data_IF_326469337214
#
_entry.id   IF_326469337214
#
_cell.length_a   1.000
_cell.length_b   1.000
_cell.length_c   1.000
_cell.angle_alpha   90.00
_cell.angle_beta   90.00
_cell.angle_gamma   90.00
#
_symmetry.space_group_name_H-M   'P 1'
#
loop_
_entity.id
_entity.type
_entity.pdbx_description
1 polymer ?
#
# COMPACT_ATOMS: atom_id res chain seq x y z
N UNK A 1 20.55 28.67 2.55
CA UNK A 1 20.03 27.64 3.45
C UNK A 1 18.64 27.77 3.27
N UNK A 2 18.08 27.07 2.76
CA UNK A 2 16.87 26.84 2.81
C UNK A 2 17.05 25.22 3.19
N UNK A 3 15.60 25.09 4.46
CA UNK A 3 15.43 23.65 4.45
C UNK A 3 13.95 23.50 3.52
N UNK A 4 13.82 22.78 2.46
CA UNK A 4 11.94 22.88 2.42
C UNK A 4 11.54 21.65 3.48
N UNK A 5 11.08 21.96 4.58
CA UNK A 5 10.34 21.08 4.91
C UNK A 5 9.17 20.24 4.02
N UNK A 6 8.68 20.52 2.22
CA UNK A 6 7.97 20.18 1.47
C UNK A 6 8.09 18.90 1.09
N UNK A 7 9.11 17.87 1.72
CA UNK A 7 9.02 16.47 0.07
C UNK A 7 7.81 15.69 0.44
N UNK A 8 7.38 15.54 1.71
CA UNK A 8 6.79 14.36 1.99
C UNK A 8 4.96 14.47 1.49
N UNK A 9 4.59 15.65 1.31
CA UNK A 9 3.35 16.00 0.73
C UNK A 9 3.45 16.62 -1.07
N UNK A 10 4.90 16.40 -1.88
CA UNK A 10 5.02 16.56 -2.91
C UNK A 10 4.81 15.13 -3.10
N UNK A 11 5.82 14.12 -2.62
CA UNK A 11 6.20 12.56 -3.13
C UNK A 11 4.87 12.08 -2.59
N UNK A 12 3.87 12.74 -1.95
CA UNK A 12 2.44 12.15 -1.73
C UNK A 12 1.27 12.07 -2.87
N UNK A 13 1.57 13.87 -3.45
CA UNK A 13 1.06 14.30 -4.29
C UNK A 13 1.27 13.87 -5.56
N UNK A 14 2.47 13.21 -5.89
CA UNK A 14 3.16 12.49 -6.91
C UNK A 14 2.39 11.09 -6.82
N UNK A 15 2.57 10.15 -5.64
CA UNK A 15 2.12 8.90 -6.02
C UNK A 15 0.66 8.45 -5.76
N UNK A 16 -0.06 9.94 -5.90
CA UNK A 16 -1.71 9.83 -6.27
C UNK A 16 -1.62 10.02 -7.48
N UNK A 17 -1.20 10.69 -8.14
CA UNK A 17 -1.35 11.32 -9.82
C UNK A 17 -1.24 10.44 -10.59
N UNK A 18 -2.57 10.17 -11.00
CA UNK A 18 -2.48 8.75 -12.24
C UNK A 18 -1.49 8.70 -13.70
N UNK A 19 -0.99 9.79 -13.33
CA UNK A 19 0.20 10.21 -14.86
C UNK A 19 1.56 9.54 -14.37
N UNK A 20 1.68 9.54 -13.08
CA UNK A 20 2.82 8.61 -12.75
C UNK A 20 2.86 7.17 -13.35
N UNK A 21 3.54 6.47 -13.96
CA UNK A 21 3.68 5.27 -14.67
C UNK A 21 4.05 3.89 -12.96
N UNK A 22 3.50 2.89 -13.80
CA UNK A 22 3.96 1.57 -12.98
C UNK A 22 5.32 1.55 -12.61
N UNK A 23 6.52 2.06 -13.53
CA UNK A 23 7.55 1.91 -13.13
C UNK A 23 8.04 2.92 -12.31
N UNK A 24 7.61 4.13 -12.45
CA UNK A 24 7.40 5.08 -11.69
C UNK A 24 7.44 5.39 -10.03
N UNK A 25 6.35 4.18 -9.66
CA UNK A 25 5.57 3.68 -8.76
C UNK A 25 6.37 2.55 -7.81
N UNK A 26 7.31 2.12 -8.28
CA UNK A 26 8.28 1.38 -7.28
C UNK A 26 9.45 2.10 -6.75
N UNK A 27 10.00 3.08 -7.00
CA UNK A 27 10.87 4.16 -5.84
C UNK A 27 10.19 4.67 -4.59
N UNK A 28 8.40 4.45 -4.98
CA UNK A 28 7.46 5.28 -4.32
C UNK A 28 6.86 4.14 -3.39
N UNK A 29 6.59 3.07 -3.23
CA UNK A 29 6.34 1.54 -2.85
C UNK A 29 7.62 1.68 -1.62
N UNK A 30 8.85 1.91 -1.43
CA UNK A 30 9.95 1.45 -0.79
C UNK A 30 10.16 2.90 0.00
N UNK A 31 9.87 4.46 -0.28
CA UNK A 31 9.50 5.47 0.24
C UNK A 31 10.03 5.70 1.97
N UNK A 32 10.66 6.53 2.34
CA UNK A 32 10.82 6.21 3.73
C UNK A 32 9.12 6.49 4.74
N UNK A 33 8.74 7.73 4.13
CA UNK A 33 7.39 8.39 4.54
C UNK A 33 5.89 7.50 4.41
N UNK A 34 5.74 7.07 5.59
CA UNK A 34 4.61 5.99 5.47
C UNK A 34 3.08 5.98 4.30
N UNK A 35 2.93 7.52 4.08
CA UNK A 35 1.58 8.70 3.51
C UNK A 35 2.11 7.82 2.78
N UNK A 36 3.42 7.92 1.69
CA UNK A 36 4.07 7.70 0.46
C UNK A 36 3.28 6.37 0.08
N UNK A 37 3.69 5.39 0.77
CA UNK A 37 3.73 3.97 0.57
C UNK A 37 1.95 4.01 0.29
N UNK A 38 1.33 4.41 1.54
CA UNK A 38 0.12 4.00 1.36
C UNK A 38 -0.73 4.30 0.62
N UNK A 39 -0.59 5.67 -0.09
CA UNK A 39 -1.21 6.26 -1.74
C UNK A 39 -0.66 4.95 -2.70
N UNK A 40 0.40 4.52 -2.69
CA UNK A 40 0.91 3.46 -4.07
C UNK A 40 0.05 2.47 -3.54
N UNK A 41 -0.10 2.12 -2.24
CA UNK A 41 -0.71 0.62 -1.75
C UNK A 41 -1.96 0.94 -2.39
N UNK A 42 -2.87 1.88 -1.96
CA UNK A 42 -4.05 2.45 -2.29
C UNK A 42 -4.36 2.21 -4.21
N UNK A 43 -3.27 2.46 -4.80
CA UNK A 43 -3.83 2.62 -6.21
C UNK A 43 -3.89 1.58 -7.05
N UNK A 44 -5.18 1.46 -8.27
CA UNK A 44 -5.35 0.57 -8.70
C UNK A 44 -4.39 -0.58 -10.20
N UNK A 45 -3.64 0.37 -10.49
CA UNK A 45 -2.59 0.48 -11.31
C UNK A 45 -0.70 -0.23 -10.84
N UNK A 46 -1.17 -0.17 -9.67
CA UNK A 46 0.06 -0.65 -8.87
C UNK A 46 0.65 -1.85 -8.86
N UNK A 47 1.92 -1.87 -9.63
CA UNK A 47 2.27 -2.75 -9.67
C UNK A 47 2.16 -4.25 -9.31
N UNK A 48 2.40 -5.43 -9.32
CA UNK A 48 2.05 -6.66 -8.33
C UNK A 48 3.12 -6.61 -7.90
N UNK A 49 4.71 -6.53 -7.94
CA UNK A 49 6.10 -6.34 -7.15
C UNK A 49 5.73 -5.33 -6.11
N UNK A 50 5.20 -4.63 -6.44
CA UNK A 50 5.18 -2.97 -5.26
C UNK A 50 4.57 -3.74 -4.01
N UNK A 51 2.99 -4.28 -4.84
CA UNK A 51 1.86 -4.82 -3.97
C UNK A 51 2.54 -5.95 -2.83
N UNK A 52 3.53 -6.84 -3.58
CA UNK A 52 4.05 -8.12 -2.53
C UNK A 52 4.61 -7.47 -1.39
N UNK A 53 5.80 -6.68 -1.99
CA UNK A 53 6.68 -5.60 -1.78
C UNK A 53 5.98 -5.08 -0.21
N UNK A 54 4.87 -4.18 -0.18
CA UNK A 54 4.33 -3.74 0.80
C UNK A 54 3.33 -3.82 1.50
N UNK A 55 3.05 -5.67 1.61
CA UNK A 55 2.73 -6.35 2.32
C UNK A 55 3.44 -6.51 3.57
N UNK A 56 4.65 -6.60 3.13
CA UNK A 56 5.38 -6.74 4.68
C UNK A 56 5.82 -5.56 5.14
N UNK A 57 4.88 -4.64 4.75
CA UNK A 57 4.97 -3.00 5.43
C UNK A 57 4.71 -3.27 7.16
N UNK A 58 5.13 -2.55 7.87
CA UNK A 58 5.44 -2.27 9.52
C UNK A 58 3.70 -1.52 9.82
N UNK A 59 3.17 0.09 9.04
CA UNK A 59 2.68 0.91 9.06
C UNK A 59 1.41 0.35 8.57
N UNK A 60 0.76 0.14 9.61
CA UNK A 60 -0.66 -0.19 9.44
C UNK A 60 -1.98 0.33 8.56
N UNK A 61 -1.61 1.76 8.22
CA UNK A 61 -2.70 2.27 7.16
C UNK A 61 -2.10 1.70 5.86
N UNK A 62 -0.43 1.83 5.86
CA UNK A 62 0.00 1.06 4.32
C UNK A 62 -0.74 -0.48 4.41
N UNK A 63 -0.88 -1.20 5.34
CA UNK A 63 -1.42 -2.45 5.13
C UNK A 63 -2.67 -2.14 5.01
N UNK A 64 -3.53 -1.37 5.51
CA UNK A 64 -5.10 -0.59 5.96
C UNK A 64 -5.41 -0.72 3.80
N UNK A 65 -4.36 0.10 3.64
CA UNK A 65 -4.86 0.92 2.06
C UNK A 65 -4.53 -0.56 1.30
N UNK A 66 -3.28 -1.21 1.11
CA UNK A 66 -3.05 -2.30 0.68
C UNK A 66 -4.95 -3.53 0.59
N UNK A 67 -5.32 -4.08 1.70
CA UNK A 67 -6.59 -4.67 1.84
C UNK A 67 -7.96 -4.11 0.88
N UNK A 68 -7.56 -2.72 1.25
CA UNK A 68 -8.49 -1.98 0.64
C UNK A 68 -8.33 -2.37 -1.09
N UNK A 69 -7.19 -2.14 -1.53
CA UNK A 69 -6.55 -2.58 -2.94
C UNK A 69 -7.53 -3.92 -3.48
N UNK A 70 -8.40 -3.68 -4.89
CA UNK A 70 -8.51 -5.00 -5.57
C UNK A 70 -7.47 -5.95 -5.94
N UNK A 71 -6.35 -5.44 -6.69
CA UNK A 71 -5.94 -5.98 -7.03
C UNK A 71 -4.38 -6.73 -6.15
N UNK A 72 -4.64 -6.79 -4.91
CA UNK A 72 -3.28 -7.07 -3.51
C UNK A 72 -3.77 -8.52 -3.73
N UNK A 73 -2.55 -9.34 -4.37
CA UNK A 73 -2.78 -10.27 -4.38
C UNK A 73 -3.31 -11.10 -3.38
N UNK A 74 -4.01 -12.15 -3.36
CA UNK A 74 -4.72 -13.10 -2.71
C UNK A 74 -3.37 -13.83 -1.77
N UNK A 75 -2.73 -13.80 -2.05
CA UNK A 75 -1.00 -14.44 -1.08
C UNK A 75 -1.23 -13.64 -0.17
N UNK A 76 -0.80 -12.14 -0.87
CA UNK A 76 -0.31 -11.55 0.19
C UNK A 76 -1.60 -11.35 1.70
N UNK A 77 -2.88 -11.01 1.10
CA UNK A 77 -4.17 -11.05 2.18
C UNK A 77 -3.91 -11.71 2.84
N UNK A 78 -3.76 -13.47 2.48
CA UNK A 78 -3.80 -14.70 3.22
C UNK A 78 -2.89 -14.63 4.43
N UNK A 79 -1.49 -13.92 4.24
CA UNK A 79 -0.35 -13.75 5.41
C UNK A 79 -1.19 -12.43 6.26
N UNK A 80 -1.32 -11.58 5.58
CA UNK A 80 -2.25 -10.49 6.88
C UNK A 80 -3.32 -10.96 7.48
N UNK A 81 -4.26 -12.33 6.98
CA UNK A 81 -4.87 -12.67 8.18
C UNK A 81 -4.30 -13.36 8.77
N UNK A 82 -3.14 -13.63 9.40
CA UNK A 82 -2.20 -13.98 10.75
C UNK A 82 -1.32 -12.60 11.24
N UNK A 83 -1.97 -11.37 10.66
CA UNK A 83 -1.24 -10.43 11.42
C UNK A 83 -1.88 -10.27 12.72
N UNK A 84 -0.58 -9.82 13.55
CA UNK A 84 -0.82 -9.69 15.13
C UNK A 84 -1.84 -8.18 15.75
N UNK A 85 -1.80 -7.71 14.92
CA UNK A 85 -2.96 -6.30 15.20
C UNK A 85 -4.21 -7.13 14.37
N UNK A 86 -4.93 -6.85 15.25
CA UNK A 86 -6.85 -7.45 15.05
C UNK A 86 -7.31 -6.42 13.98
N UNK A 87 -7.38 -5.41 13.70
CA UNK A 87 -7.46 -4.22 12.51
C UNK A 87 -7.53 -5.50 11.04
N UNK A 88 -6.02 -5.75 11.01
CA UNK A 88 -5.40 -5.78 9.87
C UNK A 88 -6.25 -7.32 9.51
N UNK A 89 -5.96 -8.07 10.72
CA UNK A 89 -5.92 -9.56 10.41
C UNK A 89 -7.67 -10.16 9.99
N UNK A 90 -8.32 -8.87 10.63
CA UNK A 90 -10.14 -8.97 10.74
C UNK A 90 -10.03 -8.31 9.23
N UNK A 91 -9.72 -7.34 9.07
CA UNK A 91 -9.86 -6.52 7.53
C UNK A 91 -9.45 -8.03 6.62
N UNK A 92 -8.11 -8.52 6.76
CA UNK A 92 -7.85 -9.25 5.64
C UNK A 92 -8.68 -10.76 5.64
N UNK A 93 -9.43 -10.96 6.79
CA UNK A 93 -10.29 -12.51 6.67
C UNK A 93 -11.89 -12.21 6.41
N UNK A 94 -12.06 -10.78 6.37
CA UNK A 94 -13.25 -10.21 5.85
C UNK A 94 -13.03 -10.09 4.57
N UNK A 95 -11.76 -9.93 3.87
CA UNK A 95 -11.69 -9.83 2.35
C UNK A 95 -11.45 -11.01 1.70
N UNK A 96 -11.07 -12.27 2.36
CA UNK A 96 -10.93 -13.22 2.08
C UNK A 96 -12.71 -14.36 1.97
N UNK A 97 -13.16 -13.77 2.82
CA UNK A 97 -14.28 -14.25 2.89
C UNK A 97 -15.19 -13.55 1.59
N UNK A 98 -15.37 -12.49 1.72
CA UNK A 98 -15.99 -11.70 0.58
C UNK A 98 -15.21 -12.47 -1.01
N UNK A 99 -14.35 -13.03 -1.36
CA UNK A 99 -13.93 -13.10 -2.35
C UNK A 99 -14.23 -14.97 -3.49
N UNK A 100 -15.01 -15.35 -1.75
CA UNK A 100 -15.67 -16.99 -2.48
C UNK A 100 -17.00 -16.72 -2.59
N UNK A 101 -17.65 -15.53 -2.31
CA UNK A 101 -18.96 -15.50 -1.96
C UNK A 101 -19.62 -15.00 -3.90
#
# INVERSE_FOLDING_TARGET
MVVPVSGSSEDVMRALDPGVSGSELLPLAVHRDAAVRAAVAGRSDCPMGALVSLGHDVNLDVLGALLANPRTPSSVVRRLADHRDPRISGLAVQRLRNSFR
#
